data_IF_422181844376
#
_entry.id   IF_422181844376
#
_cell.length_a   1.000
_cell.length_b   1.000
_cell.length_c   1.000
_cell.angle_alpha   90.00
_cell.angle_beta   90.00
_cell.angle_gamma   90.00
#
_symmetry.space_group_name_H-M   'P 1'
#
loop_
_entity.id
_entity.type
_entity.pdbx_description
1 polymer ?
#
# COMPACT_ATOMS: atom_id res chain seq x y z
N UNK A 1 43.58 41.64 19.57
CA UNK A 1 41.95 41.30 19.99
C UNK A 1 40.98 41.61 18.90
N UNK A 2 40.84 40.48 18.02
CA UNK A 2 40.18 40.71 16.67
C UNK A 2 39.46 39.71 16.63
N UNK A 3 38.02 39.12 17.65
CA UNK A 3 36.80 38.02 17.66
C UNK A 3 37.15 37.06 17.07
N UNK A 4 37.10 36.40 18.14
CA UNK A 4 36.72 34.58 17.94
C UNK A 4 35.63 34.18 17.56
N UNK A 5 34.44 35.03 17.25
CA UNK A 5 33.96 34.72 17.18
C UNK A 5 33.19 34.55 15.47
N UNK A 6 34.19 34.55 14.71
CA UNK A 6 33.88 34.22 13.02
C UNK A 6 34.36 32.73 12.99
N UNK A 7 34.68 31.78 14.19
CA UNK A 7 35.07 30.51 13.64
C UNK A 7 33.54 29.82 14.36
N UNK A 8 32.60 30.57 14.80
CA UNK A 8 31.60 29.59 15.41
C UNK A 8 30.19 29.96 14.10
N UNK A 9 30.48 30.64 13.40
CA UNK A 9 29.51 30.88 11.96
C UNK A 9 29.74 30.20 10.97
N UNK A 10 31.07 29.57 10.97
CA UNK A 10 30.86 28.02 10.07
C UNK A 10 31.17 26.64 10.15
N UNK A 11 30.80 26.67 11.82
CA UNK A 11 30.62 25.47 12.73
C UNK A 11 28.72 25.27 12.36
N UNK A 12 28.17 26.24 12.21
CA UNK A 12 26.63 26.09 12.53
C UNK A 12 26.11 26.15 11.08
N UNK A 13 26.82 26.21 10.35
CA UNK A 13 26.30 25.65 8.47
C UNK A 13 26.82 24.51 7.83
N UNK A 14 27.62 23.66 8.08
CA UNK A 14 28.05 22.53 7.91
C UNK A 14 27.30 21.42 8.90
N UNK A 15 26.41 21.59 9.57
CA UNK A 15 25.40 21.03 10.11
C UNK A 15 23.94 20.86 9.66
N UNK A 16 24.13 21.30 8.89
CA UNK A 16 22.66 20.70 7.63
C UNK A 16 23.55 19.08 7.52
N UNK A 17 23.21 18.88 8.48
CA UNK A 17 23.24 16.83 8.40
C UNK A 17 22.48 16.88 7.55
N UNK A 18 22.45 16.35 5.95
CA UNK A 18 21.62 15.98 5.41
C UNK A 18 20.82 14.86 5.63
N UNK A 19 19.66 15.30 6.64
CA UNK A 19 18.72 14.16 7.32
C UNK A 19 18.16 13.37 5.92
N UNK A 20 18.53 11.89 5.40
CA UNK A 20 18.02 11.79 4.45
C UNK A 20 17.00 11.74 4.01
N UNK A 21 16.45 12.31 3.64
CA UNK A 21 14.57 12.66 4.05
C UNK A 21 13.90 11.02 3.87
N UNK A 22 13.51 10.37 4.79
CA UNK A 22 12.93 9.25 4.31
C UNK A 22 11.43 9.50 3.46
N UNK A 23 11.21 8.91 2.16
CA UNK A 23 9.73 9.41 1.94
C UNK A 23 8.62 8.30 2.39
N UNK A 24 7.49 8.95 2.61
CA UNK A 24 6.24 8.17 3.52
C UNK A 24 5.75 7.33 1.76
N UNK A 25 6.45 7.14 0.95
CA UNK A 25 5.86 6.42 0.02
C UNK A 25 4.08 7.73 -0.63
N UNK A 26 3.72 7.32 -1.84
CA UNK A 26 2.77 8.13 -2.40
C UNK A 26 1.53 8.36 -1.75
N UNK A 27 0.92 9.04 -1.98
CA UNK A 27 0.19 10.05 -0.83
C UNK A 27 0.57 10.00 0.39
N UNK A 28 1.62 9.76 1.03
CA UNK A 28 1.90 10.39 2.89
C UNK A 28 1.47 9.11 3.37
N UNK A 29 1.34 7.54 2.97
CA UNK A 29 1.00 6.05 2.89
C UNK A 29 2.30 5.33 4.49
N UNK A 30 3.03 6.51 4.28
CA UNK A 30 4.31 5.84 5.58
C UNK A 30 4.60 4.49 5.38
N UNK A 31 6.06 4.70 5.92
CA UNK A 31 6.46 3.32 5.73
C UNK A 31 5.55 1.77 6.14
N UNK A 32 5.67 0.99 5.37
CA UNK A 32 5.36 -0.80 5.62
C UNK A 32 6.60 -1.53 6.63
N UNK A 33 5.93 -1.95 7.47
CA UNK A 33 6.18 -3.02 8.13
C UNK A 33 7.09 -3.95 7.67
N UNK A 34 7.85 -5.07 8.15
CA UNK A 34 8.44 -5.77 6.56
C UNK A 34 7.08 -7.35 7.25
N UNK A 35 7.29 -7.46 6.00
CA UNK A 35 6.28 -8.36 5.45
C UNK A 35 4.79 -8.23 5.29
N UNK A 36 4.64 -6.74 5.48
CA UNK A 36 3.04 -6.10 5.19
C UNK A 36 3.10 -5.38 4.33
N UNK A 37 1.73 -5.53 3.54
CA UNK A 37 1.53 -4.58 2.52
C UNK A 37 0.33 -2.96 3.26
N UNK A 38 0.68 -1.91 3.12
CA UNK A 38 -0.15 -0.97 3.11
C UNK A 38 -1.08 -0.57 1.84
N UNK A 39 -1.95 -0.81 2.02
CA UNK A 39 -2.82 -0.30 0.50
C UNK A 39 -4.03 1.10 0.88
N UNK A 40 -4.26 1.83 -0.07
CA UNK A 40 -5.21 2.80 0.09
C UNK A 40 -6.14 2.37 -1.63
N UNK A 41 -7.31 1.77 -1.30
CA UNK A 41 -7.99 2.14 -2.31
C UNK A 41 -9.37 3.15 -2.39
N UNK A 42 -9.57 3.79 -3.60
CA UNK A 42 -10.44 4.95 -3.82
C UNK A 42 -11.40 4.56 -5.43
N UNK A 43 -12.02 3.77 -5.09
CA UNK A 43 -13.19 3.81 -6.27
C UNK A 43 -14.45 4.32 -6.15
N UNK A 44 -15.59 3.85 -6.96
CA UNK A 44 -17.00 3.87 -6.79
C UNK A 44 -18.22 2.66 -6.87
N UNK A 45 -18.73 2.02 -6.07
CA UNK A 45 -19.66 1.35 -6.33
C UNK A 45 -21.24 1.64 -6.88
N UNK A 46 -21.43 1.13 -7.90
CA UNK A 46 -22.82 1.09 -7.61
C UNK A 46 -23.55 0.39 -7.19
N UNK A 47 -24.77 1.04 -6.45
CA UNK A 47 -25.23 0.58 -5.51
C UNK A 47 -26.73 0.94 -5.63
N UNK A 48 -27.61 -0.08 -5.44
CA UNK A 48 -29.55 -0.17 -5.44
C UNK A 48 -29.42 1.07 -4.12
N UNK A 49 -29.68 2.38 -3.61
CA UNK A 49 -30.70 3.06 -3.25
C UNK A 49 -31.93 3.01 -2.68
N UNK A 50 -32.71 2.57 -1.31
CA UNK A 50 -33.86 2.22 -1.09
C UNK A 50 -34.06 3.33 -0.12
N UNK A 51 -34.73 4.55 0.28
CA UNK A 51 -35.25 5.41 1.02
C UNK A 51 -36.60 5.39 1.70
N UNK A 52 -36.72 5.37 2.92
CA UNK A 52 -38.50 5.50 3.49
C UNK A 52 -38.91 4.25 3.13
N UNK A 53 -38.69 3.10 3.61
CA UNK A 53 -38.94 2.05 3.14
C UNK A 53 -39.47 1.18 1.65
N UNK A 54 -39.59 2.14 0.77
CA UNK A 54 -40.44 2.02 -0.61
C UNK A 54 -39.53 2.54 -1.64
N UNK A 55 -38.81 4.49 -1.57
CA UNK A 55 -38.86 4.84 -2.61
C UNK A 55 -37.48 4.44 -2.77
N UNK A 56 -37.52 3.70 -4.00
CA UNK A 56 -36.18 3.33 -4.63
C UNK A 56 -35.83 4.50 -5.25
N UNK A 57 -34.74 4.81 -5.32
CA UNK A 57 -33.63 6.13 -5.68
C UNK A 57 -32.96 5.37 -7.00
N UNK A 58 -32.95 4.14 -7.05
CA UNK A 58 -32.69 3.23 -8.13
C UNK A 58 -30.81 3.31 -7.94
N UNK A 59 -29.90 3.00 -9.05
CA UNK A 59 -28.92 2.27 -9.16
C UNK A 59 -28.00 4.16 -8.62
N UNK A 60 -27.57 4.08 -7.94
CA UNK A 60 -26.17 5.71 -7.44
C UNK A 60 -25.33 5.46 -7.17
N UNK A 61 -24.14 5.62 -7.96
CA UNK A 61 -23.06 5.82 -7.79
C UNK A 61 -22.44 6.24 -6.32
N UNK A 62 -22.04 5.87 -5.72
CA UNK A 62 -21.24 5.72 -4.32
C UNK A 62 -19.71 5.67 -4.31
N UNK A 63 -19.17 6.72 -3.93
CA UNK A 63 -17.62 6.78 -4.10
C UNK A 63 -17.37 5.87 -2.50
N UNK A 64 -16.02 4.99 -2.98
CA UNK A 64 -15.66 4.09 -1.61
C UNK A 64 -14.28 3.68 -1.24
N UNK A 65 -13.87 4.52 -0.31
CA UNK A 65 -12.62 4.16 -0.21
C UNK A 65 -12.01 2.85 1.35
N UNK A 66 -11.01 2.60 0.91
CA UNK A 66 -10.62 1.67 1.77
C UNK A 66 -9.29 1.41 1.83
N UNK A 67 -8.36 1.84 3.62
CA UNK A 67 -7.52 1.49 3.70
C UNK A 67 -7.13 0.00 4.51
N UNK A 68 -6.06 -0.77 3.83
CA UNK A 68 -5.66 -1.83 4.22
C UNK A 68 -4.50 -2.09 4.90
N UNK A 69 -4.30 -3.04 5.81
CA UNK A 69 -3.13 -3.81 5.93
C UNK A 69 -3.32 -5.30 5.98
N UNK A 70 -2.26 -5.73 5.11
CA UNK A 70 -1.92 -7.18 5.14
C UNK A 70 -1.11 -7.59 4.83
N UNK A 71 -0.81 -9.02 5.21
CA UNK A 71 0.84 -9.93 4.61
C UNK A 71 0.74 -9.78 3.92
N UNK A 72 2.19 -9.17 3.14
CA UNK A 72 2.55 -9.80 1.96
C UNK A 72 2.76 -11.08 1.38
N UNK A 73 2.68 -11.98 2.02
CA UNK A 73 3.07 -13.70 2.17
C UNK A 73 2.82 -14.21 3.22
N UNK A 74 2.09 -15.64 3.21
CA UNK A 74 1.63 -16.20 3.59
C UNK A 74 2.44 -17.56 3.81
N UNK A 75 2.88 -18.98 4.70
CA UNK A 75 3.25 -20.09 4.44
C UNK A 75 1.63 -20.74 4.02
N UNK A 76 2.02 -21.87 3.15
CA UNK A 76 1.01 -22.86 3.79
C UNK A 76 -0.01 -23.31 4.51
N UNK A 77 -1.13 -23.70 4.52
CA UNK A 77 -2.11 -23.50 5.67
C UNK A 77 -2.10 -22.68 7.11
N UNK A 78 -1.11 -21.32 6.88
CA UNK A 78 -0.94 -20.30 8.18
C UNK A 78 -1.90 -19.49 7.18
N UNK A 79 -2.75 -19.24 8.59
CA UNK A 79 -3.77 -18.37 8.73
C UNK A 79 -3.55 -16.93 8.74
N UNK A 80 -4.44 -15.63 8.61
CA UNK A 80 -3.94 -14.68 8.48
C UNK A 80 -5.52 -13.31 8.64
N UNK A 81 -4.85 -12.46 8.66
CA UNK A 81 -6.23 -11.80 8.71
C UNK A 81 -5.32 -10.18 8.01
N UNK A 82 -6.84 -9.50 7.41
CA UNK A 82 -6.23 -7.84 6.94
C UNK A 82 -6.62 -7.15 7.96
N UNK A 83 -6.38 -5.99 8.11
CA UNK A 83 -6.78 -5.49 8.97
C UNK A 83 -6.88 -4.24 8.34
N UNK A 84 -8.32 -3.46 8.18
CA UNK A 84 -9.10 -2.35 7.47
C UNK A 84 -9.91 -1.43 7.81
N UNK A 85 -10.09 -0.20 7.21
CA UNK A 85 -11.08 1.09 7.67
C UNK A 85 -11.51 1.21 6.38
N UNK A 86 -12.65 1.56 6.22
CA UNK A 86 -13.29 1.63 5.20
C UNK A 86 -14.14 3.25 4.86
N UNK A 87 -14.15 4.27 3.87
CA UNK A 87 -14.90 5.65 4.15
C UNK A 87 -16.12 4.75 3.00
N UNK A 88 -17.36 5.68 3.18
CA UNK A 88 -18.23 5.54 2.48
C UNK A 88 -18.47 6.87 1.66
N UNK A 89 -18.48 7.54 0.59
CA UNK A 89 -18.78 8.90 0.41
C UNK A 89 -19.92 8.53 -0.29
N UNK A 90 -20.49 9.63 0.26
CA UNK A 90 -22.54 9.99 -0.22
C UNK A 90 -22.22 11.68 -0.61
N UNK A 91 -22.74 11.24 -2.60
CA UNK A 91 -22.38 12.08 -3.15
C UNK A 91 -23.23 13.40 -2.31
N UNK A 92 -22.99 14.65 -3.32
CA UNK A 92 -23.94 15.78 -2.91
C UNK A 92 -25.42 15.65 -3.29
N UNK A 93 -25.65 15.01 -4.37
CA UNK A 93 -27.29 14.85 -4.86
C UNK A 93 -28.09 14.57 -3.43
N UNK A 94 -27.47 13.09 -2.89
CA UNK A 94 -28.09 12.14 -2.20
C UNK A 94 -28.03 13.15 -0.30
N UNK A 95 -26.96 13.71 -0.01
CA UNK A 95 -26.53 14.61 0.58
C UNK A 95 -27.75 16.12 0.66
N UNK A 96 -28.06 16.62 -0.23
CA UNK A 96 -29.12 17.65 -0.58
C UNK A 96 -29.99 17.15 -0.12
N UNK A 97 -30.05 16.06 -1.34
CA UNK A 97 -32.01 15.62 -0.49
C UNK A 97 -31.68 14.94 0.40
N UNK A 98 -31.47 14.39 1.07
CA UNK A 98 -31.50 14.19 2.91
C UNK A 98 -31.94 15.19 3.99
N UNK A 99 -31.23 16.19 3.39
CA UNK A 99 -30.65 17.73 3.98
C UNK A 99 -32.18 18.58 3.45
N UNK A 100 -32.76 18.36 2.77
CA UNK A 100 -34.47 19.25 2.69
C UNK A 100 -35.24 18.56 3.30
N UNK A 101 -35.30 17.14 4.03
CA UNK A 101 -35.97 16.61 4.73
C UNK A 101 -35.68 17.18 5.87
N UNK A 102 -34.32 17.39 6.58
CA UNK A 102 -34.32 17.87 7.81
C UNK A 102 -32.80 17.43 8.33
N UNK A 103 -32.50 16.33 7.65
CA UNK A 103 -31.32 15.33 8.03
C UNK A 103 -29.64 16.85 7.92
N UNK A 104 -29.05 16.58 9.36
CA UNK A 104 -27.78 16.88 9.48
C UNK A 104 -26.52 16.15 9.94
N UNK A 105 -27.00 15.11 9.84
CA UNK A 105 -26.32 13.62 10.06
C UNK A 105 -26.41 12.47 9.52
N UNK A 106 -25.42 12.08 9.47
CA UNK A 106 -25.72 10.24 8.92
C UNK A 106 -25.59 9.93 10.11
N UNK A 107 -25.55 8.38 10.09
CA UNK A 107 -25.89 7.64 11.21
C UNK A 107 -25.95 5.92 10.46
N UNK A 108 -25.61 4.60 11.30
CA UNK A 108 -26.21 3.66 10.48
C UNK A 108 -25.42 1.91 11.10
N UNK A 109 -25.74 0.99 9.96
CA UNK A 109 -25.33 -0.44 10.55
C UNK A 109 -24.94 -0.69 9.37
N UNK A 110 -23.62 -1.34 8.94
CA UNK A 110 -23.19 -2.44 8.39
C UNK A 110 -24.01 -3.89 8.33
N UNK A 111 -24.91 -4.15 7.23
CA UNK A 111 -25.50 -5.31 7.66
C UNK A 111 -24.93 -6.80 7.36
N UNK A 112 -23.66 -6.35 6.05
CA UNK A 112 -23.01 -7.24 5.62
C UNK A 112 -22.14 -6.86 4.70
N UNK A 113 -20.79 -7.33 4.49
CA UNK A 113 -19.76 -6.41 3.67
C UNK A 113 -18.90 -8.44 3.18
N UNK A 114 -19.12 -8.89 1.99
CA UNK A 114 -18.22 -9.65 1.97
C UNK A 114 -16.88 -9.48 0.95
N UNK A 115 -15.84 -10.19 1.51
CA UNK A 115 -14.71 -10.63 1.17
C UNK A 115 -14.36 -11.86 0.26
N UNK A 116 -14.35 -11.63 -1.21
CA UNK A 116 -13.95 -12.92 -1.91
C UNK A 116 -12.59 -12.92 -1.70
N UNK A 117 -12.13 -14.32 -1.56
CA UNK A 117 -10.58 -14.84 -0.99
C UNK A 117 -10.20 -16.01 -2.60
N UNK A 118 -10.16 -15.54 -3.55
CA UNK A 118 -9.79 -16.49 -4.54
C UNK A 118 -8.65 -16.94 -4.15
N UNK A 119 -8.57 -18.02 -4.38
CA UNK A 119 -7.12 -18.89 -4.06
C UNK A 119 -6.85 -19.05 -2.61
N UNK A 120 -7.52 -19.48 -1.88
CA UNK A 120 -7.79 -19.07 -0.64
C UNK A 120 -8.37 -20.51 -0.78
N UNK A 121 -8.69 -21.66 0.89
CA UNK A 121 -9.26 -22.17 1.21
C UNK A 121 -10.90 -22.42 1.16
N UNK A 122 -11.15 -21.33 2.03
CA UNK A 122 -12.48 -20.51 1.85
C UNK A 122 -12.70 -19.77 0.40
N UNK A 123 -14.34 -19.72 -0.51
CA UNK A 123 -14.33 -18.57 -1.39
C UNK A 123 -14.53 -17.39 -1.39
N UNK A 124 -15.20 -17.09 0.27
CA UNK A 124 -15.47 -16.03 0.88
C UNK A 124 -15.29 -16.14 2.31
N UNK A 125 -15.15 -14.89 2.62
CA UNK A 125 -15.80 -14.22 4.39
C UNK A 125 -16.12 -13.13 4.79
N UNK A 126 -16.77 -13.36 5.94
CA UNK A 126 -17.73 -12.00 6.30
C UNK A 126 -17.01 -10.75 6.89
N UNK A 127 -16.35 -9.68 6.54
CA UNK A 127 -15.41 -8.99 6.14
C UNK A 127 -15.90 -7.56 7.43
N UNK A 128 -17.31 -7.71 7.15
CA UNK A 128 -18.03 -7.14 8.66
C UNK A 128 -19.74 -7.17 8.80
N UNK A 129 -20.40 -7.25 9.89
CA UNK A 129 -21.70 -7.43 10.06
C UNK A 129 -22.08 -7.22 11.32
N UNK A 130 -22.70 -6.21 11.37
CA UNK A 130 -23.75 -5.28 12.89
C UNK A 130 -22.50 -4.59 13.18
N UNK A 131 -21.77 -4.21 12.04
CA UNK A 131 -20.47 -2.73 12.54
C UNK A 131 -21.26 -1.45 12.47
N UNK A 132 -21.58 -0.88 13.69
CA UNK A 132 -22.08 0.54 13.33
C UNK A 132 -21.35 1.39 12.50
N UNK A 133 -22.13 2.04 12.27
CA UNK A 133 -22.02 3.46 10.92
C UNK A 133 -21.77 4.44 12.30
N UNK A 134 -20.64 5.17 12.79
CA UNK A 134 -20.58 6.32 13.59
C UNK A 134 -21.34 7.59 12.64
N UNK A 135 -21.67 8.05 14.01
CA UNK A 135 -22.43 9.48 13.40
C UNK A 135 -21.46 10.47 12.90
N UNK A 136 -21.78 10.93 11.60
CA UNK A 136 -21.32 11.92 10.33
C UNK A 136 -21.82 12.82 9.78
N UNK A 137 -20.90 14.37 9.92
CA UNK A 137 -21.75 15.09 9.68
C UNK A 137 -22.59 15.26 8.05
N UNK A 138 -24.06 15.78 7.45
CA UNK A 138 -24.08 16.06 6.21
C UNK A 138 -23.85 17.21 6.23
N UNK A 139 -23.26 17.20 4.41
CA UNK A 139 -22.81 17.80 4.02
C UNK A 139 -23.58 18.60 2.64
N UNK A 140 -24.26 19.56 2.78
CA UNK A 140 -25.27 19.80 1.84
C UNK A 140 -24.90 20.28 0.44
N UNK A 141 -24.00 20.24 0.69
CA UNK A 141 -22.54 21.80 -0.50
C UNK A 141 -21.77 20.70 -0.98
N UNK A 142 -21.70 19.34 -0.71
CA UNK A 142 -20.11 18.49 -1.18
C UNK A 142 -20.64 17.24 -0.58
N UNK A 143 -19.77 16.49 -0.75
CA UNK A 143 -19.75 15.25 -0.45
C UNK A 143 -19.81 15.08 1.29
N UNK A 144 -20.47 13.59 2.05
CA UNK A 144 -20.80 13.67 3.02
C UNK A 144 -19.66 12.18 2.99
N UNK A 145 -18.53 11.85 4.25
CA UNK A 145 -17.97 10.89 4.50
C UNK A 145 -18.45 10.35 5.88
N UNK A 146 -18.71 9.18 5.56
CA UNK A 146 -19.28 7.75 6.57
C UNK A 146 -17.72 7.31 6.98
N UNK A 147 -17.04 6.49 7.57
CA UNK A 147 -16.15 6.03 8.28
C UNK A 147 -16.69 5.37 8.90
N UNK A 148 -15.96 3.66 8.89
CA UNK A 148 -16.14 2.44 9.13
C UNK A 148 -14.91 1.58 9.63
N UNK A 149 -14.59 1.14 10.66
CA UNK A 149 -15.63 1.65 11.93
C UNK A 149 -16.03 2.85 12.89
N UNK A 150 -15.24 3.89 12.03
CA UNK A 150 -15.02 5.15 12.32
C UNK A 150 -13.62 5.68 12.60
N UNK A 151 -13.36 6.56 12.23
CA UNK A 151 -12.00 7.29 12.19
C UNK A 151 -10.84 6.65 13.20
N UNK A 152 -9.80 6.43 12.58
CA UNK A 152 -8.75 6.03 13.26
C UNK A 152 -8.60 4.21 14.01
N UNK A 153 -9.96 3.76 13.74
CA UNK A 153 -10.50 2.49 13.97
C UNK A 153 -9.99 1.20 13.35
N UNK A 154 -9.74 0.23 12.94
CA UNK A 154 -10.26 -0.62 12.22
C UNK A 154 -10.73 -2.27 12.10
N UNK A 155 -11.15 -2.73 11.44
CA UNK A 155 -11.96 -4.17 11.22
C UNK A 155 -10.68 -5.11 10.90
N UNK A 156 -11.24 -6.33 11.64
CA UNK A 156 -10.44 -7.72 11.30
C UNK A 156 -10.87 -8.63 10.89
N UNK A 157 -10.81 -9.16 9.71
CA UNK A 157 -10.82 -9.99 8.50
C UNK A 157 -10.26 -11.13 8.04
N UNK A 158 -11.08 -11.88 8.61
CA UNK A 158 -10.16 -13.00 8.60
C UNK A 158 -10.53 -14.17 9.77
N UNK A 159 -10.87 -15.55 10.01
CA UNK A 159 -9.19 -16.06 9.21
C UNK A 159 -8.94 -16.30 7.98
N UNK A 160 -8.11 -15.86 6.74
CA UNK A 160 -7.63 -16.75 5.68
C UNK A 160 -6.77 -17.41 5.68
N UNK A 161 -7.03 -18.57 5.13
CA UNK A 161 -5.83 -19.21 4.93
C UNK A 161 -5.77 -19.93 3.83
N UNK A 162 -4.67 -20.38 2.91
CA UNK A 162 -4.63 -21.48 1.67
C UNK A 162 -4.11 -22.96 2.14
N UNK A 163 -4.06 -24.00 1.32
CA UNK A 163 -3.68 -25.21 1.38
C UNK A 163 -2.82 -25.64 0.61
N UNK A 164 -2.52 -24.57 -0.55
CA UNK A 164 -1.72 -24.99 -1.41
C UNK A 164 -0.96 -23.64 -1.74
N UNK A 165 0.46 -23.68 -2.68
CA UNK A 165 0.93 -22.75 -2.93
C UNK A 165 0.15 -21.87 -4.28
N UNK A 166 0.47 -20.73 -4.33
CA UNK A 166 0.08 -19.63 -5.05
C UNK A 166 -0.11 -18.46 -4.32
N UNK A 167 -0.98 -17.81 -5.49
CA UNK A 167 -1.98 -16.77 -4.98
C UNK A 167 -3.28 -16.36 -3.91
N UNK A 168 -3.56 -15.59 -3.29
CA UNK A 168 -4.71 -14.98 -2.68
C UNK A 168 -5.00 -14.07 -3.36
N UNK A 169 -6.04 -14.05 -4.09
CA UNK A 169 -6.63 -12.50 -4.70
C UNK A 169 -7.98 -12.53 -4.19
N UNK A 170 -7.93 -10.75 -3.41
CA UNK A 170 -8.83 -10.38 -2.56
C UNK A 170 -9.96 -9.11 -3.13
N UNK A 171 -10.92 -9.76 -3.05
CA UNK A 171 -11.82 -8.70 -3.94
C UNK A 171 -13.38 -8.24 -2.89
N UNK A 172 -13.66 -7.34 -3.32
CA UNK A 172 -15.41 -7.31 -2.65
C UNK A 172 -16.61 -8.19 -3.11
N UNK A 173 -17.05 -8.93 -2.58
CA UNK A 173 -18.29 -9.27 -3.03
C UNK A 173 -19.46 -7.87 -2.71
N UNK A 174 -20.76 -8.97 -2.58
CA UNK A 174 -22.09 -7.85 -2.36
C UNK A 174 -21.48 -6.98 -0.51
N UNK A 175 -22.16 -5.90 -0.34
CA UNK A 175 -21.90 -4.55 0.31
C UNK A 175 -23.55 -4.44 0.81
N UNK A 176 -23.93 -4.47 2.01
CA UNK A 176 -25.10 -4.20 2.34
C UNK A 176 -25.12 -3.31 3.95
N UNK A 177 -25.32 -2.30 3.97
CA UNK A 177 -25.97 -0.98 4.91
C UNK A 177 -26.97 -0.31 4.69
N UNK A 178 -27.37 -0.07 6.12
CA UNK A 178 -28.29 0.61 6.48
C UNK A 178 -27.98 2.33 7.27
N UNK A 179 -28.45 2.71 6.04
CA UNK A 179 -28.37 4.19 6.60
C UNK A 179 -29.30 5.15 7.50
N UNK A 180 -29.30 5.55 8.19
CA UNK A 180 -30.39 6.02 9.28
C UNK A 180 -29.71 7.93 9.27
N UNK A 181 -30.58 8.47 8.84
CA UNK A 181 -30.29 9.80 8.71
C UNK A 181 -30.74 10.47 10.40
N UNK A 182 -29.99 11.61 10.82
CA UNK A 182 -30.06 11.91 12.08
C UNK A 182 -30.49 13.72 12.08
N UNK A 183 -31.37 14.40 12.82
CA UNK A 183 -31.68 15.48 12.79
C UNK A 183 -30.50 16.76 13.86
N UNK A 184 -30.84 17.48 13.95
CA UNK A 184 -29.58 18.62 14.57
C UNK A 184 -29.45 18.54 16.01
N UNK A 185 -30.58 17.50 16.76
CA UNK A 185 -30.70 16.84 18.27
C UNK A 185 -29.94 15.45 18.08
N UNK A 186 -29.25 14.69 16.91
CA UNK A 186 -28.79 13.79 16.63
C UNK A 186 -29.98 12.33 17.08
N UNK A 187 -31.42 12.85 16.75
CA UNK A 187 -32.47 11.98 16.91
C UNK A 187 -32.34 11.50 15.41
N UNK A 188 -32.83 10.25 15.22
CA UNK A 188 -33.19 9.86 14.12
C UNK A 188 -34.31 10.66 13.48
N UNK A 189 -34.41 10.55 12.46
CA UNK A 189 -35.18 11.34 11.03
C UNK A 189 -36.04 10.53 10.80
N UNK A 190 -37.32 10.72 9.74
CA UNK A 190 -37.81 9.62 9.42
C UNK A 190 -37.43 8.83 7.73
N UNK A 191 -36.24 9.34 7.37
CA UNK A 191 -35.00 8.67 6.52
C UNK A 191 -34.06 7.49 6.89
N UNK A 192 -34.28 6.47 6.63
CA UNK A 192 -33.65 5.39 6.60
C UNK A 192 -33.64 4.76 5.18
N UNK A 193 -32.10 5.14 4.64
CA UNK A 193 -32.17 4.18 3.66
C UNK A 193 -31.36 2.93 3.66
N UNK A 194 -31.45 1.75 3.10
CA UNK A 194 -31.20 0.69 2.43
C UNK A 194 -29.96 0.56 1.51
N UNK A 195 -29.01 0.67 1.70
CA UNK A 195 -27.60 0.24 0.64
C UNK A 195 -27.36 -0.62 0.19
N UNK A 196 -27.42 -1.29 -1.22
CA UNK A 196 -27.16 -2.55 -1.36
C UNK A 196 -26.23 -2.22 -2.75
N UNK A 197 -25.02 -2.69 -2.76
CA UNK A 197 -23.87 -3.02 -3.86
C UNK A 197 -24.02 -4.16 -4.64
N UNK A 198 -24.37 -4.53 -5.36
CA UNK A 198 -24.03 -5.97 -5.62
C UNK A 198 -22.97 -5.95 -5.91
N UNK A 199 -22.69 -7.35 -5.89
CA UNK A 199 -21.28 -7.83 -6.22
C UNK A 199 -21.26 -8.03 -7.59
N UNK A 200 -20.18 -7.33 -8.44
CA UNK A 200 -19.85 -6.83 -9.11
C UNK A 200 -19.53 -8.21 -10.38
N UNK A 201 -19.84 -8.85 -11.60
CA UNK A 201 -19.72 -9.45 -12.27
C UNK A 201 -18.38 -10.03 -12.39
N UNK A 202 -17.30 -8.57 -12.28
CA UNK A 202 -16.09 -9.27 -12.53
C UNK A 202 -15.50 -7.83 -11.24
N UNK A 203 -15.30 -8.10 -10.14
CA UNK A 203 -14.94 -7.38 -8.64
C UNK A 203 -13.10 -6.99 -8.74
N UNK A 204 -13.22 -6.13 -8.55
CA UNK A 204 -12.14 -4.94 -8.86
C UNK A 204 -10.69 -5.78 -7.71
N UNK A 205 -9.58 -6.60 -7.97
CA UNK A 205 -9.03 -7.13 -7.37
C UNK A 205 -8.39 -6.09 -6.41
N UNK A 206 -8.17 -6.08 -5.08
CA UNK A 206 -7.90 -4.90 -4.25
C UNK A 206 -6.42 -5.44 -3.72
N UNK A 207 -6.12 -6.59 -3.45
CA UNK A 207 -4.77 -6.81 -2.76
C UNK A 207 -4.32 -8.37 -3.71
N UNK A 208 -3.31 -8.88 -3.67
CA UNK A 208 -2.87 -10.14 -3.93
C UNK A 208 -1.81 -10.39 -2.32
N UNK A 209 -2.54 -11.49 -2.13
CA UNK A 209 -0.99 -12.43 -0.83
C UNK A 209 -0.35 -13.93 -1.07
N UNK A 210 0.63 -13.38 -1.74
CA UNK A 210 1.74 -14.90 -2.25
C UNK A 210 1.72 -15.84 -0.93
N UNK A 211 1.18 -16.99 -1.44
CA UNK A 211 1.17 -18.18 -0.56
C UNK A 211 2.71 -19.37 -1.10
N UNK A 212 3.10 -19.84 -0.12
CA UNK A 212 4.03 -20.72 -0.25
C UNK A 212 5.03 -21.37 0.75
N UNK A 213 5.75 -21.76 0.45
CA UNK A 213 6.93 -22.70 1.57
C UNK A 213 6.31 -23.44 2.53
N UNK A 214 6.87 -23.60 3.88
CA UNK A 214 6.56 -24.73 4.57
C UNK A 214 5.36 -24.28 5.38
N UNK A 215 4.79 -25.46 5.62
CA UNK A 215 3.43 -25.34 6.14
C UNK A 215 3.84 -24.57 7.81
N UNK A 216 2.86 -23.54 8.25
CA UNK A 216 2.67 -23.06 9.20
C UNK A 216 1.06 -22.67 9.90
N UNK A 217 1.19 -22.50 11.04
CA UNK A 217 -0.15 -22.35 11.70
C UNK A 217 0.07 -20.96 12.46
N UNK A 218 1.11 -20.96 12.74
CA UNK A 218 1.24 -18.98 13.27
C UNK A 218 0.13 -18.06 12.85
N UNK A 219 -0.65 -17.65 13.21
CA UNK A 219 -1.53 -16.63 12.58
C UNK A 219 -0.82 -14.75 12.37
N UNK A 220 -0.76 -14.57 11.74
CA UNK A 220 -0.70 -13.33 10.86
C UNK A 220 -1.65 -12.15 11.01
N UNK A 221 -1.47 -11.10 11.99
CA UNK A 221 -2.84 -10.69 12.08
C UNK A 221 -1.54 -9.06 12.01
N UNK A 222 -1.73 -7.97 11.16
CA UNK A 222 -1.28 -6.67 10.64
C UNK A 222 -1.68 -5.93 12.02
N UNK A 223 -1.14 -4.78 12.33
CA UNK A 223 -1.44 -3.57 13.06
C UNK A 223 -3.01 -2.42 12.43
N UNK A 224 -3.20 -1.93 13.04
CA UNK A 224 -4.47 -1.26 12.57
C UNK A 224 -4.12 -0.48 11.75
N UNK A 225 -5.02 -0.03 10.39
CA UNK A 225 -4.94 0.89 9.43
C UNK A 225 -4.54 2.09 9.73
N UNK A 226 -4.69 2.47 11.38
CA UNK A 226 -5.29 4.38 11.62
C UNK A 226 -6.46 5.44 11.06
N UNK A 227 -5.89 6.34 10.73
CA UNK A 227 -6.53 7.41 10.03
C UNK A 227 -6.42 6.68 8.21
N UNK A 228 -7.22 7.09 7.31
CA UNK A 228 -7.84 6.53 6.06
C UNK A 228 -7.12 7.90 5.26
N UNK A 229 -5.88 7.86 4.78
CA UNK A 229 -5.56 8.99 3.96
C UNK A 229 -6.27 9.10 2.52
N UNK A 230 -6.51 10.50 2.30
CA UNK A 230 -6.95 10.86 0.80
C UNK A 230 -6.65 10.94 -0.12
N UNK A 231 -7.08 9.47 -0.99
CA UNK A 231 -6.21 9.80 -2.63
C UNK A 231 -7.32 9.99 -3.43
N UNK A 232 -6.61 10.36 -4.50
CA UNK A 232 -8.06 10.86 -5.81
C UNK A 232 -8.98 9.90 -5.97
N UNK A 233 -9.92 9.85 -6.97
CA UNK A 233 -11.06 8.88 -7.06
C UNK A 233 -10.23 8.10 -8.34
N UNK A 234 -10.93 6.80 -8.22
CA UNK A 234 -10.24 5.97 -8.80
C UNK A 234 -8.89 5.07 -8.98
N UNK A 235 -8.17 5.32 -7.67
CA UNK A 235 -6.59 5.11 -7.84
C UNK A 235 -7.05 4.02 -6.79
N UNK A 236 -5.72 3.31 -6.74
CA UNK A 236 -5.11 2.29 -6.01
C UNK A 236 -3.81 3.07 -5.35
N UNK A 237 -3.33 3.18 -4.58
CA UNK A 237 -1.83 3.04 -3.85
C UNK A 237 -1.40 2.42 -2.87
N UNK A 238 -0.16 1.98 -2.60
CA UNK A 238 0.48 0.81 -1.91
C UNK A 238 1.64 1.19 -1.49
N UNK A 239 2.31 0.81 -0.52
CA UNK A 239 3.42 0.54 0.11
C UNK A 239 3.74 -0.96 0.49
N UNK A 240 4.81 -2.12 0.25
CA UNK A 240 5.02 -3.23 0.67
C UNK A 240 6.68 -3.43 1.12
N UNK A 241 6.41 -3.62 2.26
CA UNK A 241 7.66 -3.32 3.17
C UNK A 241 8.28 -5.03 3.21
N UNK A 242 9.22 -5.04 3.00
CA UNK A 242 10.26 -6.46 2.78
C UNK A 242 11.61 -6.50 3.02
N UNK A 243 12.19 -7.58 3.60
CA UNK A 243 13.79 -8.12 3.39
C UNK A 243 14.60 -8.74 2.59
N UNK A 244 15.01 -8.27 2.05
CA UNK A 244 16.31 -9.03 0.90
C UNK A 244 17.01 -9.43 1.78
N UNK A 245 17.32 -11.12 1.25
CA UNK A 245 19.24 -11.19 1.75
C UNK A 245 20.01 -10.92 0.13
N UNK A 246 20.85 -9.76 0.65
CA UNK A 246 21.86 -9.28 -0.30
C UNK A 246 23.37 -10.05 -0.24
N UNK A 247 24.18 -10.90 -1.04
CA UNK A 247 25.37 -10.59 -1.46
C UNK A 247 26.17 -9.44 -1.74
N UNK A 248 26.81 -8.93 -1.16
CA UNK A 248 27.68 -8.36 -1.87
C UNK A 248 29.29 -9.06 -2.18
N UNK A 249 29.16 -9.62 -3.21
CA UNK A 249 30.14 -10.83 -3.85
C UNK A 249 31.16 -10.77 -2.98
N UNK A 250 30.40 -11.70 -1.79
CA UNK A 250 31.06 -12.57 -1.03
C UNK A 250 31.83 -11.63 -0.01
N UNK A 251 31.50 -10.46 -0.33
CA UNK A 251 32.34 -9.64 1.03
C UNK A 251 31.65 -9.67 2.28
N UNK A 252 30.01 -9.39 2.39
CA UNK A 252 29.55 -9.81 3.47
C UNK A 252 28.06 -10.31 2.69
N UNK A 253 26.89 -10.71 3.47
CA UNK A 253 25.81 -11.52 3.11
C UNK A 253 25.26 -10.88 4.39
N UNK A 254 23.95 -10.29 4.02
CA UNK A 254 23.09 -9.14 4.88
C UNK A 254 21.54 -9.04 4.55
N UNK A 255 21.10 -8.86 5.44
CA UNK A 255 19.40 -8.48 5.21
C UNK A 255 19.77 -7.03 5.26
N UNK A 256 19.03 -6.48 3.95
CA UNK A 256 18.63 -5.26 3.77
C UNK A 256 17.27 -5.09 3.55
N UNK A 257 16.74 -4.16 4.22
CA UNK A 257 15.08 -3.99 4.52
C UNK A 257 15.02 -2.54 3.49
N UNK A 258 13.53 -3.13 2.42
CA UNK A 258 13.23 -2.50 1.47
C UNK A 258 12.14 -2.39 1.70
N UNK A 259 11.18 -0.76 1.59
CA UNK A 259 10.03 -0.25 1.99
C UNK A 259 9.76 0.45 0.20
N UNK A 260 8.78 -0.52 -0.49
CA UNK A 260 8.62 0.36 -2.03
C UNK A 260 6.76 0.55 -1.86
N UNK A 261 7.21 1.68 -2.38
CA UNK A 261 5.50 2.09 -3.06
C UNK A 261 5.26 2.41 -4.61
N UNK A 262 3.92 2.20 -4.36
CA UNK A 262 3.63 3.19 -5.92
C UNK A 262 1.79 3.01 -5.91
N UNK A 263 1.45 3.84 -7.09
CA UNK A 263 0.01 4.10 -7.80
C UNK A 263 -0.18 2.99 -9.11
N UNK A 264 -1.72 2.34 -8.82
CA UNK A 264 -2.18 1.98 -10.02
C UNK A 264 -3.06 3.42 -10.16
N UNK A 265 -2.65 3.80 -11.31
CA UNK A 265 -3.11 5.03 -11.85
C UNK A 265 -5.09 5.39 -11.93
N UNK A 266 -5.69 3.99 -12.70
CA UNK A 266 -6.91 3.19 -12.71
C UNK A 266 -7.32 2.14 -12.07
N UNK A 267 -8.34 2.14 -11.43
CA UNK A 267 -9.12 0.63 -11.00
C UNK A 267 -9.46 0.45 -12.09
N UNK A 268 -10.06 0.66 -13.13
CA UNK A 268 -11.02 0.08 -14.48
C UNK A 268 -9.91 -1.01 -14.75
N UNK A 269 -10.65 -2.05 -15.46
CA UNK A 269 -10.06 -2.95 -15.97
C UNK A 269 -9.25 -3.05 -17.26
N UNK A 270 -8.28 -3.82 -17.69
CA UNK A 270 -7.57 -3.35 -18.76
C UNK A 270 -7.73 -3.97 -19.58
N UNK A 271 -8.14 -3.82 -20.70
CA UNK A 271 -8.18 -4.88 -21.89
C UNK A 271 -6.92 -6.19 -22.05
N UNK A 272 -7.21 -7.12 -22.86
CA UNK A 272 -6.43 -8.05 -23.24
C UNK A 272 -5.39 -7.33 -24.23
N UNK A 273 -4.12 -7.48 -24.12
CA UNK A 273 -3.18 -6.27 -24.91
C UNK A 273 -3.05 -4.78 -24.32
N UNK A 274 -4.21 -4.31 -23.58
CA UNK A 274 -4.11 -3.38 -22.89
C UNK A 274 -2.60 -2.88 -21.90
N UNK A 275 -2.57 -1.58 -21.86
CA UNK A 275 -1.21 -1.55 -20.97
C UNK A 275 -1.43 -1.53 -19.70
N UNK A 276 -0.92 -2.41 -18.93
CA UNK A 276 -0.81 -2.42 -17.10
C UNK A 276 0.23 -0.83 -16.80
N UNK A 277 -0.30 0.01 -16.04
CA UNK A 277 0.21 0.79 -15.77
C UNK A 277 0.87 1.16 -13.59
N UNK A 278 2.02 1.04 -13.31
CA UNK A 278 2.53 0.96 -11.94
C UNK A 278 3.11 2.63 -12.36
N UNK A 279 2.33 3.34 -11.64
CA UNK A 279 2.90 5.43 -11.64
C UNK A 279 3.52 5.65 -10.26
N UNK A 280 4.23 6.43 -9.98
CA UNK A 280 5.06 7.16 -8.79
C UNK A 280 5.12 6.12 -7.98
N UNK A 281 6.66 5.46 -8.40
CA UNK A 281 7.29 4.44 -8.11
C UNK A 281 8.47 5.21 -6.65
N UNK A 282 8.10 4.80 -5.70
CA UNK A 282 9.53 5.38 -4.68
C UNK A 282 9.53 4.33 -3.48
N UNK A 283 10.97 4.47 -2.58
CA UNK A 283 10.75 3.45 -1.24
C UNK A 283 12.05 3.78 -1.27
N UNK A 284 12.45 3.43 -0.17
CA UNK A 284 13.34 3.51 1.32
C UNK A 284 14.09 1.75 1.19
N UNK A 285 15.79 2.10 1.35
CA UNK A 285 16.45 0.99 1.12
C UNK A 285 16.94 1.12 3.03
N UNK A 286 16.76 0.63 3.11
CA UNK A 286 17.49 0.65 5.62
C UNK A 286 18.09 -0.50 5.39
N UNK A 287 19.17 0.19 5.92
CA UNK A 287 20.66 -1.13 6.30
C UNK A 287 20.77 -1.71 7.42
N UNK A 288 20.55 -2.93 7.69
CA UNK A 288 19.82 -3.23 9.37
C UNK A 288 21.47 -3.21 10.08
N UNK A 289 21.17 -3.20 11.94
CA UNK A 289 21.94 -3.24 12.27
C UNK A 289 23.56 -4.07 12.10
N UNK A 290 22.60 -5.47 11.95
CA UNK A 290 23.58 -6.35 11.50
C UNK A 290 24.64 -6.14 10.43
N UNK A 291 24.04 -5.90 9.30
CA UNK A 291 24.61 -5.85 7.97
C UNK A 291 25.45 -4.45 8.07
N UNK A 292 25.60 -3.72 8.89
CA UNK A 292 26.52 -2.44 9.34
C UNK A 292 27.79 -3.03 10.19
N UNK A 293 27.15 -3.72 11.30
CA UNK A 293 28.31 -4.31 12.33
C UNK A 293 29.00 -5.54 11.62
N UNK A 294 28.26 -6.10 10.90
CA UNK A 294 29.59 -6.90 9.49
C UNK A 294 30.15 -6.06 8.93
N UNK A 295 29.75 -5.05 7.96
CA UNK A 295 30.93 -4.13 7.04
C UNK A 295 31.91 -3.49 8.31
N UNK A 296 31.51 -2.91 9.43
CA UNK A 296 32.63 -2.64 10.38
C UNK A 296 33.52 -3.68 10.95
N UNK A 297 33.24 -4.53 11.10
CA UNK A 297 34.36 -5.70 11.22
C UNK A 297 35.48 -5.75 10.40
N UNK A 298 34.88 -5.40 9.31
CA UNK A 298 35.85 -5.86 8.56
C UNK A 298 36.98 -4.37 7.65
N UNK A 299 35.67 -3.13 7.48
CA UNK A 299 36.44 -2.17 7.27
C UNK A 299 35.40 -1.33 8.36
N UNK A 300 36.45 -0.65 9.46
CA UNK A 300 36.54 -0.18 10.76
C UNK A 300 36.28 1.05 10.62
N UNK A 301 36.71 2.20 9.42
CA UNK A 301 36.95 3.38 9.15
C UNK A 301 35.81 3.94 8.25
N UNK A 302 34.41 2.80 7.74
CA UNK A 302 33.99 3.57 6.78
C UNK A 302 32.59 3.70 7.44
N UNK A 303 32.60 5.43 6.82
CA UNK A 303 31.56 6.10 7.92
C UNK A 303 30.02 6.32 6.67
N UNK A 304 30.50 6.58 5.56
CA UNK A 304 29.35 6.76 4.85
C UNK A 304 29.68 5.72 3.46
N UNK A 305 28.21 5.71 2.72
CA UNK A 305 28.12 5.09 1.44
C UNK A 305 27.41 5.66 0.13
N UNK A 306 28.24 5.86 -0.69
CA UNK A 306 27.23 5.73 -1.93
C UNK A 306 26.65 4.75 -2.53
N UNK A 307 25.32 4.63 -2.70
CA UNK A 307 24.74 3.67 -3.37
C UNK A 307 24.32 3.75 -4.67
N UNK A 308 24.49 3.01 -5.60
CA UNK A 308 24.18 2.68 -6.90
C UNK A 308 23.08 1.76 -7.34
N UNK A 309 21.99 1.80 -6.94
CA UNK A 309 20.69 0.76 -7.83
C UNK A 309 20.89 0.71 -9.14
N UNK A 310 21.19 -0.31 -10.10
CA UNK A 310 21.33 -0.62 -11.31
C UNK A 310 20.22 -1.52 -11.96
N UNK A 311 19.33 -2.43 -10.74
CA UNK A 311 18.57 -3.52 -11.10
C UNK A 311 17.85 -3.39 -9.88
N UNK A 312 16.36 -3.22 -10.69
CA UNK A 312 14.88 -3.38 -9.38
C UNK A 312 14.08 -3.98 -10.35
N UNK A 313 14.00 -5.39 -10.64
CA UNK A 313 12.88 -6.10 -11.14
C UNK A 313 11.65 -6.38 -10.90
N UNK A 314 10.82 -5.95 -11.10
CA UNK A 314 9.35 -6.16 -11.18
C UNK A 314 8.93 -7.39 -12.19
N UNK A 315 8.59 -9.23 -11.41
CA UNK A 315 8.40 -10.27 -11.95
C UNK A 315 6.59 -9.93 -12.45
N UNK A 316 5.90 -10.24 -13.59
CA UNK A 316 4.68 -10.09 -14.01
C UNK A 316 4.01 -11.34 -13.80
N UNK A 317 3.56 -11.92 -13.68
CA UNK A 317 2.32 -13.09 -14.13
C UNK A 317 1.26 -12.48 -14.96
N UNK A 318 0.80 -13.50 -15.86
CA UNK A 318 -0.53 -12.98 -17.22
C UNK A 318 -0.40 -11.51 -17.64
N UNK A 319 1.20 -11.31 -17.70
CA UNK A 319 1.10 -9.95 -18.16
C UNK A 319 3.04 -10.22 -19.14
N UNK A 320 3.03 -9.11 -19.81
CA UNK A 320 4.30 -9.17 -20.76
C UNK A 320 5.17 -7.72 -20.95
N UNK A 321 6.61 -7.97 -20.06
CA UNK A 321 7.36 -9.19 -20.38
C UNK A 321 6.81 -9.26 -18.89
N UNK A 322 7.72 -11.34 -18.58
CA UNK A 322 7.64 -11.43 -17.68
C UNK A 322 8.07 -10.82 -16.32
N UNK A 323 9.20 -9.99 -16.76
CA UNK A 323 10.37 -9.70 -15.75
C UNK A 323 10.82 -7.64 -16.24
N UNK A 324 11.00 -6.57 -15.42
CA UNK A 324 11.05 -5.31 -16.45
C UNK A 324 11.73 -5.22 -15.09
N UNK A 325 13.17 -4.16 -15.62
CA UNK A 325 13.85 -3.75 -14.75
C UNK A 325 13.34 -2.38 -14.52
N UNK A 326 13.08 -1.98 -13.42
CA UNK A 326 12.17 -0.13 -13.41
C UNK A 326 13.11 0.41 -12.72
N UNK A 327 14.21 0.20 -13.36
CA UNK A 327 15.77 1.38 -13.16
C UNK A 327 16.45 1.85 -14.27
N UNK A 328 16.07 3.14 -14.57
CA UNK A 328 16.32 3.52 -15.18
C UNK A 328 17.53 3.67 -16.13
N UNK A 329 17.84 3.86 -17.57
CA UNK A 329 19.54 3.78 -17.83
C UNK A 329 20.26 4.46 -16.98
N UNK A 330 21.40 4.08 -16.75
CA UNK A 330 22.51 5.10 -16.02
C UNK A 330 22.32 4.45 -14.69
N UNK A 331 21.48 4.40 -13.92
CA UNK A 331 21.39 3.84 -12.28
C UNK A 331 20.44 4.92 -11.75
N UNK A 332 20.19 4.47 -10.66
CA UNK A 332 20.14 5.93 -9.22
C UNK A 332 20.94 5.57 -8.29
N UNK A 333 21.65 6.70 -8.00
CA UNK A 333 22.76 6.91 -7.42
C UNK A 333 22.12 7.25 -6.10
N UNK A 334 22.29 7.50 -4.77
CA UNK A 334 21.99 7.37 -3.57
C UNK A 334 23.71 8.25 -2.76
N UNK A 335 23.97 9.48 -2.57
CA UNK A 335 25.35 9.07 -1.71
C UNK A 335 24.90 9.80 -0.55
N UNK A 336 26.24 9.04 -0.08
CA UNK A 336 26.47 9.80 1.74
C UNK A 336 25.20 9.21 2.53
N UNK A 337 25.03 7.94 2.55
CA UNK A 337 24.28 7.14 3.42
C UNK A 337 25.28 6.49 4.46
N UNK A 338 24.77 6.90 5.91
CA UNK A 338 25.98 7.14 6.94
C UNK A 338 25.62 4.75 6.86
N UNK A 339 26.70 4.90 7.21
CA UNK A 339 27.19 3.40 7.59
C UNK A 339 26.68 3.05 8.81
N UNK A 340 25.18 3.36 9.31
CA UNK A 340 25.03 3.35 10.96
C UNK A 340 23.23 2.08 10.61
N UNK A 341 23.29 1.34 11.63
CA UNK A 341 22.03 0.52 11.40
C UNK A 341 20.87 1.55 11.20
N UNK A 342 19.82 0.92 10.88
CA UNK A 342 18.52 1.95 10.37
C UNK A 342 18.65 3.11 9.52
N UNK A 343 20.17 3.78 9.19
CA UNK A 343 20.17 4.77 7.64
C UNK A 343 19.37 4.18 6.55
N UNK A 344 18.95 5.05 6.17
CA UNK A 344 17.95 5.34 5.17
C UNK A 344 18.43 5.57 3.52
N UNK A 345 18.57 5.05 2.86
CA UNK A 345 18.87 5.67 1.42
C UNK A 345 17.18 5.90 0.35
N UNK A 346 17.05 7.25 -0.04
CA UNK A 346 15.90 7.32 -0.32
C UNK A 346 15.65 6.91 -1.91
N UNK A 347 14.72 6.41 -2.43
CA UNK A 347 15.21 5.79 -4.07
C UNK A 347 13.95 6.41 -4.46
N UNK A 348 13.48 7.18 -5.35
CA UNK A 348 14.79 8.76 -6.23
C UNK A 348 15.11 9.33 -4.61
N UNK A 349 16.56 9.84 -4.52
CA UNK A 349 16.93 10.67 -3.59
C UNK A 349 15.71 11.67 -3.06
N UNK A 350 15.35 12.49 -4.03
CA UNK A 350 14.33 13.33 -4.29
C UNK A 350 12.78 13.21 -3.86
N UNK A 351 12.29 11.96 -3.61
CA UNK A 351 11.27 11.77 -3.28
C UNK A 351 10.70 12.40 -1.86
N UNK A 352 9.60 12.59 -2.28
CA UNK A 352 8.58 12.35 -3.12
C UNK A 352 8.36 13.26 -4.39
N UNK A 353 9.28 14.41 -4.58
CA UNK A 353 9.13 15.28 -5.39
C UNK A 353 9.23 14.82 -6.71
N UNK A 354 10.25 14.09 -6.71
CA UNK A 354 10.51 13.47 -7.75
C UNK A 354 10.06 11.80 -7.53
N UNK A 355 9.59 10.97 -8.48
CA UNK A 355 9.26 9.49 -8.54
C UNK A 355 10.14 8.75 -9.63
N UNK A 356 10.40 7.31 -9.47
CA UNK A 356 10.23 6.65 -10.65
C UNK A 356 9.53 7.08 -11.80
N UNK A 357 10.32 6.47 -12.78
CA UNK A 357 9.14 6.37 -14.20
C UNK A 357 8.01 5.54 -14.46
N UNK A 358 6.92 6.04 -14.54
CA UNK A 358 5.66 4.45 -14.86
C UNK A 358 6.43 3.48 -15.72
N UNK A 359 5.67 2.52 -14.85
CA UNK A 359 6.56 0.92 -15.13
C UNK A 359 5.37 0.30 -16.16
N UNK A 360 5.60 -0.19 -17.28
CA UNK A 360 4.51 -0.63 -18.21
C UNK A 360 4.59 -2.20 -18.68
N UNK A 361 3.46 -2.79 -18.38
CA UNK A 361 3.41 -4.25 -18.82
C UNK A 361 2.24 -3.99 -19.90
N UNK A 362 2.06 -5.08 -20.55
CA UNK A 362 0.92 -5.79 -21.51
C UNK A 362 0.12 -6.37 -20.75
N UNK A 363 -0.95 -6.51 -20.96
CA UNK A 363 -1.82 -7.28 -20.57
C UNK A 363 -2.24 -8.92 -21.15
N UNK A 364 -2.10 -10.01 -20.58
CA UNK A 364 -2.24 -11.28 -21.10
C UNK A 364 -3.71 -11.18 -20.97
N UNK A 365 -4.08 -12.43 -21.64
CA UNK A 365 -5.59 -13.30 -21.73
C UNK A 365 -6.55 -12.61 -20.99
N UNK A 366 -7.94 -12.34 -21.67
CA UNK A 366 -8.82 -11.92 -20.91
C UNK A 366 -9.32 -12.82 -19.84
N UNK A 367 -10.18 -12.31 -19.14
CA UNK A 367 -10.50 -12.84 -17.89
C UNK A 367 -9.64 -13.18 -16.91
N UNK A 368 -8.78 -13.02 -16.67
CA UNK A 368 -7.52 -13.51 -16.04
C UNK A 368 -7.01 -12.22 -14.94
N UNK A 369 -6.47 -12.38 -14.24
CA UNK A 369 -6.21 -11.28 -13.24
C UNK A 369 -4.43 -11.52 -13.53
N UNK A 370 -3.26 -10.32 -13.83
CA UNK A 370 -1.85 -9.62 -14.08
C UNK A 370 -1.57 -9.58 -12.39
N UNK A 371 -0.59 -10.30 -11.95
CA UNK A 371 -0.22 -9.97 -11.00
C UNK A 371 1.30 -9.39 -10.71
N UNK A 372 1.81 -8.44 -10.36
CA UNK A 372 2.72 -7.77 -10.10
C UNK A 372 3.72 -8.06 -9.24
N UNK A 373 5.13 -8.07 -9.41
CA UNK A 373 5.65 -8.95 -7.92
C UNK A 373 7.04 -8.56 -7.85
N UNK A 374 7.60 -8.22 -6.59
CA UNK A 374 8.87 -7.83 -6.37
C UNK A 374 9.84 -8.68 -7.14
N UNK A 375 10.66 -8.69 -7.51
CA UNK A 375 11.83 -9.82 -8.01
C UNK A 375 13.50 -9.65 -7.46
N UNK A 376 14.52 -10.12 -8.23
CA UNK A 376 15.64 -9.69 -7.71
C UNK A 376 16.03 -7.91 -7.90
N UNK A 377 17.25 -7.66 -7.40
CA UNK A 377 17.91 -6.52 -7.19
C UNK A 377 19.15 -6.48 -7.53
N UNK A 378 19.97 -5.61 -7.62
CA UNK A 378 20.93 -5.05 -8.12
C UNK A 378 21.87 -4.13 -8.13
N UNK A 379 23.14 -4.04 -7.20
CA UNK A 379 23.60 -2.44 -7.52
C UNK A 379 25.35 -2.24 -7.05
N UNK A 380 25.87 -1.29 -6.84
CA UNK A 380 27.16 -0.96 -5.94
C UNK A 380 26.78 -0.48 -4.99
N UNK A 381 27.47 -0.91 -4.17
CA UNK A 381 27.72 0.23 -2.81
C UNK A 381 29.35 0.54 -2.83
N UNK A 382 29.57 1.55 -3.00
CA UNK A 382 31.30 2.50 -2.35
C UNK A 382 31.28 2.86 -1.11
N UNK A 383 31.92 2.09 -0.33
CA UNK A 383 31.99 2.43 0.82
C UNK A 383 33.01 3.75 1.05
N UNK A 384 33.21 4.57 1.71
CA UNK A 384 33.84 5.60 1.72
C UNK A 384 33.93 5.66 3.26
N UNK A 385 35.18 6.66 4.07
CA UNK A 385 35.80 7.24 5.23
C UNK A 385 35.14 8.36 5.31
N UNK A 386 35.40 9.34 6.42
CA UNK A 386 35.11 10.25 6.86
C UNK A 386 35.30 11.87 6.33
N UNK A 387 36.80 11.27 5.62
CA UNK A 387 37.14 12.65 4.43
C UNK A 387 36.99 12.33 2.97
N UNK A 388 35.61 11.57 2.68
CA UNK A 388 35.12 10.90 1.34
C UNK A 388 35.84 10.30 0.20
N UNK A 389 37.24 9.88 1.05
CA UNK A 389 38.06 9.14 0.23
C UNK A 389 37.03 7.46 0.24
N UNK A 390 37.48 6.67 -1.36
CA UNK A 390 36.71 5.73 -1.59
C UNK A 390 37.57 4.41 -0.89
N UNK A 391 37.25 3.80 0.02
CA UNK A 391 37.94 2.75 0.81
C UNK A 391 37.95 1.67 0.10
N UNK A 392 36.54 1.18 -0.42
CA UNK A 392 35.99 0.02 -1.26
C UNK A 392 34.92 0.23 -2.04
N UNK A 393 34.52 -0.24 -3.43
CA UNK A 393 33.02 -0.54 -4.08
C UNK A 393 33.00 -1.88 -4.22
N UNK A 394 32.32 -2.18 -4.12
CA UNK A 394 30.94 -3.79 -3.83
C UNK A 394 30.13 -3.79 -4.77
N UNK A 395 30.12 -4.87 -5.73
CA UNK A 395 28.44 -5.02 -6.38
C UNK A 395 27.84 -6.25 -5.17
N UNK A 396 26.56 -5.44 -4.92
CA UNK A 396 25.31 -6.37 -4.41
C UNK A 396 24.33 -6.77 -5.41
N UNK A 397 24.11 -8.27 -5.22
CA UNK A 397 22.87 -8.83 -5.44
C UNK A 397 22.03 -9.03 -4.69
N UNK A 398 20.68 -9.25 -4.89
CA UNK A 398 19.27 -9.63 -4.17
C UNK A 398 18.63 -10.60 -4.80
N UNK A 399 18.37 -11.90 -3.93
CA UNK A 399 17.78 -12.40 -4.96
C UNK A 399 16.47 -12.29 -4.73
N UNK A 400 15.44 -12.49 -5.84
CA UNK A 400 13.98 -12.79 -5.76
C UNK A 400 13.62 -13.36 -4.45
N UNK A 401 12.65 -12.51 -3.58
CA UNK A 401 12.13 -13.60 -3.13
C UNK A 401 11.15 -14.74 -2.96
N UNK A 402 11.16 -15.69 -2.44
CA UNK A 402 10.24 -17.09 -2.62
C UNK A 402 9.50 -17.08 -0.97
N UNK A 403 8.36 -17.25 -1.24
CA UNK A 403 7.38 -16.91 -2.47
C UNK A 403 7.23 -15.20 -2.72
N UNK A 404 7.34 -14.92 -4.12
CA UNK A 404 7.43 -13.62 -4.70
C UNK A 404 6.52 -12.53 -3.30
N UNK A 405 6.70 -11.40 -3.71
CA UNK A 405 6.14 -9.94 -2.55
C UNK A 405 5.06 -9.66 -3.46
N UNK A 406 4.02 -9.51 -3.61
CA UNK A 406 2.91 -8.56 -4.57
C UNK A 406 2.57 -7.82 -4.47
N UNK A 407 2.78 -6.96 -5.29
CA UNK A 407 2.25 -5.14 -5.37
C UNK A 407 1.26 -4.98 -5.57
N UNK A 408 0.68 -5.16 -6.52
CA UNK A 408 -0.68 -4.62 -7.06
C UNK A 408 -1.44 -5.95 -8.45
N UNK A 409 -2.59 -6.66 -8.07
CA UNK A 409 -3.01 -6.98 -9.15
C UNK A 409 -4.20 -6.03 -9.87
N UNK A 410 -4.10 -6.41 -11.51
CA UNK A 410 -4.83 -6.09 -12.47
C UNK A 410 -6.02 -6.78 -13.07
N UNK A 411 -7.04 -6.70 -13.07
CA UNK A 411 -7.74 -7.01 -13.59
C UNK A 411 -7.81 -7.16 -15.27
N UNK A 412 -8.27 -8.13 -15.91
CA UNK A 412 -8.19 -8.26 -17.66
C UNK A 412 -9.57 -8.21 -17.71
N UNK A 413 -10.27 -7.24 -18.97
CA UNK A 413 -11.68 -7.54 -19.69
C UNK A 413 -11.82 -8.92 -19.81
#
# INVERSE_FOLDING_TARGET
MLMTSFKALLSSILLAGVALAQTDGPYSLGLAPVGIEKGILNTTLSCNVTAIGFLNLGAQTIGFGVAANLPGRASINQPFYVTAGTRLIVPQSLSGLAGLFGAKFYAGTVDSVTLNTAGATVASVEAAKGVAIPTAALNTNGVSILEVPGNGNSLKVGPIKASKAGSVVLSFGAINATITTLDAQQKATFITAKVFCPAQKRPTSLAAIAVGGKASTATITPAGVGQVPVIPADKTAGVTGFNYNCDFSGFVQGVVRVSLGGVKPTNAQVASGGKIVLSQGQGNIILSQKLVDNIKAIVSIADHTTLTLTTFNIAAQNASPSIQNIIPSGGITVNNVPVQGGAVATIPPTAPQTTLPDVVFTAGASGSTALLSIADAAGNASLRDSDDNEILAIDFTCAALSPNVPVFPYNIQ
#
